data_IF_149988628655
#
_entry.id   IF_149988628655
#
_cell.length_a   1.000
_cell.length_b   1.000
_cell.length_c   1.000
_cell.angle_alpha   90.00
_cell.angle_beta   90.00
_cell.angle_gamma   90.00
#
_symmetry.space_group_name_H-M   'P 1'
#
loop_
_entity.id
_entity.type
_entity.pdbx_description
1 polymer ?
#
# COMPACT_ATOMS: atom_id res chain seq x y z
N UNK A 1 -9.06 13.88 3.67
CA UNK A 1 -7.02 13.90 3.79
C UNK A 1 -6.34 12.89 4.28
N UNK A 2 -5.63 12.62 3.49
CA UNK A 2 -4.18 12.04 3.48
C UNK A 2 -3.61 12.68 4.98
N UNK A 3 -2.61 11.68 5.40
CA UNK A 3 -1.58 12.37 6.22
C UNK A 3 -0.09 11.45 6.03
N UNK A 4 0.99 12.50 6.01
CA UNK A 4 2.43 11.69 6.04
C UNK A 4 2.66 11.55 7.09
N UNK A 5 3.34 10.23 7.23
CA UNK A 5 3.84 9.51 8.53
C UNK A 5 5.31 10.82 8.73
N UNK A 6 5.36 11.35 10.13
CA UNK A 6 6.69 12.15 10.25
C UNK A 6 7.88 11.40 10.50
N UNK A 7 8.11 10.07 10.61
CA UNK A 7 9.31 8.92 10.45
C UNK A 7 9.42 8.10 9.40
N UNK A 8 8.48 7.93 8.82
CA UNK A 8 9.42 6.93 7.35
C UNK A 8 8.51 8.02 6.09
N UNK A 9 8.16 9.36 6.30
CA UNK A 9 7.12 9.92 4.98
C UNK A 9 6.36 8.79 4.35
N UNK A 10 5.24 7.87 4.66
CA UNK A 10 4.98 6.85 4.53
C UNK A 10 3.11 8.30 3.88
N UNK A 11 3.05 8.13 2.96
CA UNK A 11 1.59 8.50 2.89
C UNK A 11 0.40 7.75 3.63
N UNK A 12 -0.69 8.15 3.85
CA UNK A 12 -1.63 7.54 4.87
C UNK A 12 -2.73 7.68 4.07
N UNK A 13 -4.19 6.72 3.88
CA UNK A 13 -5.04 7.35 3.88
C UNK A 13 -5.61 8.28 4.14
N UNK A 14 -5.88 8.10 6.05
CA UNK A 14 -6.67 9.02 6.62
C UNK A 14 -5.83 9.03 7.80
N UNK A 15 -6.63 9.83 9.15
CA UNK A 15 -5.57 9.84 10.45
C UNK A 15 -5.59 8.68 11.11
N UNK A 16 -6.84 7.60 10.93
CA UNK A 16 -6.83 6.09 11.33
C UNK A 16 -5.51 5.49 10.40
N UNK A 17 -5.60 5.27 9.78
CA UNK A 17 -4.76 4.88 8.96
C UNK A 17 -3.24 4.94 9.63
N UNK A 18 -3.18 6.36 9.86
CA UNK A 18 -1.51 7.11 10.34
C UNK A 18 -1.57 6.69 11.61
N UNK A 19 -2.67 6.36 12.35
CA UNK A 19 -2.28 6.13 14.38
C UNK A 19 -2.21 4.39 13.88
N UNK A 20 -2.66 3.52 13.33
CA UNK A 20 -2.28 2.41 13.01
C UNK A 20 -1.31 2.16 12.43
N UNK A 21 -0.59 2.72 11.59
CA UNK A 21 0.44 2.77 10.88
C UNK A 21 1.37 2.84 12.23
N UNK A 22 1.43 4.08 12.60
CA UNK A 22 2.75 4.08 14.13
C UNK A 22 2.63 3.46 14.76
N UNK A 23 1.65 2.78 15.19
CA UNK A 23 1.14 1.87 16.80
C UNK A 23 1.74 0.75 16.13
N UNK A 24 1.22 0.14 15.18
CA UNK A 24 1.54 -1.11 14.61
C UNK A 24 3.08 -1.39 14.37
N UNK A 25 3.86 -0.28 13.71
CA UNK A 25 4.83 -0.34 13.41
C UNK A 25 5.96 -0.56 14.92
N UNK A 26 5.50 1.05 15.64
CA UNK A 26 5.89 0.92 16.93
C UNK A 26 6.13 -0.39 17.84
N UNK A 27 4.87 -0.93 17.97
CA UNK A 27 4.95 -1.92 18.71
C UNK A 27 6.01 -3.45 18.24
N UNK A 28 5.42 -3.54 16.66
CA UNK A 28 6.22 -4.82 15.90
C UNK A 28 7.70 -4.62 15.43
N UNK A 29 8.07 -3.12 15.63
CA UNK A 29 9.55 -2.91 15.25
C UNK A 29 10.39 -1.96 15.83
N UNK A 30 9.53 -1.04 16.89
CA UNK A 30 10.17 -0.44 17.96
C UNK A 30 10.61 0.94 17.02
N UNK A 31 11.87 1.34 17.94
CA UNK A 31 12.46 2.77 17.16
C UNK A 31 12.38 3.59 17.21
N UNK A 32 12.43 4.12 16.18
CA UNK A 32 12.59 5.36 15.48
C UNK A 32 10.45 5.81 15.85
N UNK A 33 9.56 4.94 15.38
CA UNK A 33 8.10 5.11 15.75
C UNK A 33 7.93 4.96 16.74
N UNK A 34 8.26 3.97 17.55
CA UNK A 34 8.24 4.29 19.45
C UNK A 34 8.36 5.37 19.91
N UNK A 35 9.74 5.94 19.56
CA UNK A 35 10.62 6.88 20.58
C UNK A 35 9.45 8.26 20.00
N UNK A 36 9.15 8.37 18.96
CA UNK A 36 8.41 9.41 18.24
C UNK A 36 7.23 9.44 19.17
N UNK A 37 6.70 8.36 19.00
CA UNK A 37 4.87 8.27 19.65
C UNK A 37 5.07 8.55 21.14
N UNK A 38 6.64 8.37 22.49
CA UNK A 38 6.42 8.48 23.05
C UNK A 38 6.98 9.65 23.81
N UNK A 39 7.76 10.88 22.74
CA UNK A 39 7.60 11.95 22.84
C UNK A 39 6.38 13.61 22.17
N UNK A 40 5.70 12.69 21.27
CA UNK A 40 4.62 13.56 20.76
C UNK A 40 3.27 13.18 21.49
N UNK A 41 2.73 11.77 21.70
CA UNK A 41 1.64 11.40 22.32
C UNK A 41 2.20 10.42 23.02
N UNK A 42 1.94 11.02 24.44
CA UNK A 42 2.79 9.99 25.58
C UNK A 42 1.29 9.23 26.19
N UNK A 43 1.24 8.14 26.78
CA UNK A 43 0.35 7.20 26.55
C UNK A 43 -0.20 6.53 25.35
N UNK A 44 0.01 6.45 24.48
CA UNK A 44 -0.75 6.21 23.18
C UNK A 44 -0.99 4.64 22.84
N UNK A 45 -0.11 4.13 24.07
CA UNK A 45 -0.51 2.33 24.07
C UNK A 45 -1.78 2.14 24.36
N UNK A 46 -2.22 2.89 25.21
CA UNK A 46 -4.00 2.86 25.58
C UNK A 46 -5.04 2.97 24.81
N UNK A 47 -4.42 3.96 23.98
CA UNK A 47 -5.85 4.49 22.84
C UNK A 47 -6.17 3.28 21.67
N UNK A 48 -7.65 3.61 21.57
CA UNK A 48 -8.23 2.85 20.07
C UNK A 48 -7.42 3.71 18.70
N UNK A 49 -7.60 2.86 17.77
CA UNK A 49 -7.27 3.78 16.46
C UNK A 49 -7.48 5.22 16.26
N UNK A 50 -9.33 5.73 17.10
CA UNK A 50 -9.82 6.27 16.68
C UNK A 50 -9.50 7.69 17.48
N UNK A 51 -9.10 7.24 18.69
CA UNK A 51 -8.57 7.92 20.05
C UNK A 51 -7.13 8.45 19.69
N UNK A 52 -6.14 7.89 19.01
CA UNK A 52 -5.04 8.17 18.53
C UNK A 52 -4.91 8.56 17.49
N UNK A 53 -5.71 8.49 16.42
CA UNK A 53 -6.56 9.52 15.77
C UNK A 53 -6.64 10.45 15.49
N UNK A 54 -7.47 11.08 16.44
CA UNK A 54 -8.03 12.38 17.51
C UNK A 54 -6.99 13.12 17.85
N UNK A 55 -6.19 12.36 18.35
CA UNK A 55 -4.61 13.36 18.97
C UNK A 55 -3.60 13.37 18.08
N UNK A 56 -3.40 12.57 17.03
CA UNK A 56 -2.60 12.66 16.20
C UNK A 56 -2.72 13.98 15.20
N UNK A 57 -3.91 14.61 14.98
CA UNK A 57 -4.36 15.80 14.37
C UNK A 57 -4.14 16.90 15.20
N UNK A 58 -3.64 16.72 16.01
CA UNK A 58 -3.33 18.14 17.01
C UNK A 58 -1.89 18.03 16.72
N UNK A 59 -0.87 17.50 16.70
CA UNK A 59 0.46 17.40 16.53
C UNK A 59 0.92 18.38 15.33
N UNK A 60 1.37 19.28 15.53
CA UNK A 60 2.01 20.29 14.67
C UNK A 60 2.82 19.43 13.58
N UNK A 61 4.09 18.29 14.10
CA UNK A 61 4.93 17.67 13.07
C UNK A 61 3.92 16.70 12.11
N UNK A 62 2.70 15.97 12.23
CA UNK A 62 1.93 15.70 11.58
C UNK A 62 1.63 16.68 9.97
N UNK A 63 2.08 15.83 9.34
CA UNK A 63 2.03 16.86 7.67
C UNK A 63 0.18 16.23 7.20
N UNK A 64 -0.61 16.88 7.32
CA UNK A 64 -2.14 16.52 6.34
C UNK A 64 -2.07 16.98 4.83
N UNK A 65 -2.23 16.31 3.93
CA UNK A 65 -2.23 16.24 2.33
C UNK A 65 -3.79 16.40 1.92
N UNK A 66 -4.24 17.34 1.06
CA UNK A 66 -5.88 17.87 0.87
C UNK A 66 -5.62 16.72 -0.32
N UNK A 67 -5.27 16.34 -1.19
CA UNK A 67 -5.26 15.16 -2.32
C UNK A 67 -5.52 13.65 -1.80
N UNK A 68 -6.34 12.82 -2.28
CA UNK A 68 -6.66 11.67 -2.00
C UNK A 68 -5.29 11.08 -2.38
N UNK A 69 -5.02 9.67 -1.59
CA UNK A 69 -3.89 9.26 -2.34
C UNK A 69 -3.37 8.71 -3.43
N UNK A 70 -4.28 8.23 -4.20
CA UNK A 70 -4.33 8.02 -5.38
C UNK A 70 -3.77 8.94 -6.26
N UNK A 71 -4.32 10.46 -6.36
CA UNK A 71 -3.36 11.13 -6.53
C UNK A 71 -2.38 11.43 -6.34
N UNK A 72 -1.79 11.47 -4.65
CA UNK A 72 -0.47 11.34 -4.38
C UNK A 72 1.01 10.73 -4.89
N UNK A 73 0.18 9.56 -4.54
CA UNK A 73 1.00 8.29 -5.27
C UNK A 73 1.39 8.54 -6.95
N UNK A 74 0.94 9.28 -7.55
CA UNK A 74 1.08 9.73 -8.76
C UNK A 74 1.87 10.90 -9.10
N UNK A 75 1.85 12.22 -7.84
CA UNK A 75 2.87 12.88 -8.01
C UNK A 75 4.24 12.67 -7.46
N UNK A 76 4.58 12.16 -6.17
CA UNK A 76 5.80 11.52 -5.99
C UNK A 76 6.27 10.74 -7.17
N UNK A 77 5.65 10.04 -8.00
CA UNK A 77 6.25 9.44 -9.24
C UNK A 77 7.10 10.15 -10.31
N UNK A 78 6.89 11.80 -10.45
CA UNK A 78 7.00 12.33 -11.34
C UNK A 78 8.63 13.07 -11.14
N UNK A 79 9.07 12.97 -9.43
CA UNK A 79 10.43 13.37 -9.09
C UNK A 79 11.20 11.96 -9.20
N UNK A 80 11.08 11.00 -9.40
CA UNK A 80 12.00 9.93 -8.95
C UNK A 80 11.95 9.14 -10.69
N UNK A 81 13.30 8.77 -11.39
CA UNK A 81 13.67 8.36 -12.36
C UNK A 81 13.58 6.99 -11.92
N UNK A 82 13.08 6.05 -12.27
CA UNK A 82 12.77 4.77 -11.24
C UNK A 82 11.55 3.95 -11.91
N UNK A 83 11.38 3.17 -12.84
CA UNK A 83 10.57 2.36 -13.88
C UNK A 83 9.76 1.47 -12.51
N UNK A 84 8.18 2.59 -12.11
CA UNK A 84 6.96 1.70 -12.05
C UNK A 84 5.95 1.62 -13.54
N UNK A 85 6.34 0.31 -13.92
CA UNK A 85 5.77 -0.03 -15.34
C UNK A 85 4.44 -0.52 -14.40
N UNK A 86 3.58 0.13 -14.01
CA UNK A 86 1.89 -0.29 -14.32
C UNK A 86 1.91 -0.77 -15.74
N UNK A 87 1.77 -2.04 -15.91
CA UNK A 87 1.13 -2.85 -17.31
C UNK A 87 0.28 -1.72 -17.52
N UNK A 88 -0.05 -0.71 -18.48
CA UNK A 88 -0.63 -0.34 -19.01
C UNK A 88 -1.49 -1.68 -19.81
N UNK A 89 -3.04 -2.15 -19.09
CA UNK A 89 -3.80 -3.02 -20.00
C UNK A 89 -3.67 -2.80 -21.22
N UNK A 90 -3.28 -1.69 -21.70
CA UNK A 90 -2.93 -1.46 -23.30
C UNK A 90 -2.35 -2.86 -23.50
N UNK A 91 -2.72 -3.85 -24.25
CA UNK A 91 -2.78 -4.56 -25.50
C UNK A 91 -1.29 -5.00 -26.04
N UNK A 92 -0.88 -5.26 -25.10
CA UNK A 92 0.55 -6.11 -25.80
C UNK A 92 0.02 -7.55 -25.35
N UNK A 93 -0.79 -8.09 -26.54
CA UNK A 93 -0.70 -9.48 -26.61
C UNK A 93 0.71 -9.64 -27.54
N UNK A 94 1.21 -10.28 -26.54
CA UNK A 94 2.51 -10.92 -26.54
C UNK A 94 2.15 -11.63 -27.70
N UNK A 95 3.02 -11.20 -29.31
CA UNK A 95 2.60 -12.06 -30.23
C UNK A 95 2.74 -13.46 -29.84
N UNK A 96 1.87 -14.57 -29.96
CA UNK A 96 2.07 -16.38 -29.97
C UNK A 96 3.07 -16.67 -30.70
N UNK A 97 3.89 -15.94 -31.80
CA UNK A 97 5.02 -15.78 -32.38
C UNK A 97 6.42 -15.81 -31.93
N UNK A 98 5.96 -15.15 -30.62
CA UNK A 98 7.44 -14.91 -29.52
C UNK A 98 7.52 -15.73 -28.39
N UNK A 99 6.50 -16.28 -28.02
CA UNK A 99 6.64 -17.76 -27.14
C UNK A 99 6.93 -18.77 -27.96
N UNK A 100 7.93 -19.67 -27.02
CA UNK A 100 8.46 -20.54 -27.64
C UNK A 100 7.33 -22.12 -26.86
N UNK A 101 7.86 -23.10 -27.73
CA UNK A 101 6.70 -24.27 -27.96
C UNK A 101 6.48 -24.97 -26.61
N UNK A 102 7.55 -24.81 -25.35
CA UNK A 102 6.93 -25.09 -23.83
C UNK A 102 6.22 -23.95 -23.43
N UNK A 103 6.61 -22.46 -22.77
CA UNK A 103 5.76 -21.82 -22.76
C UNK A 103 4.07 -21.78 -23.14
N UNK A 104 4.21 -22.07 -24.51
CA UNK A 104 2.61 -22.16 -25.14
C UNK A 104 1.84 -23.21 -24.70
N UNK A 105 2.70 -24.69 -24.33
CA UNK A 105 2.29 -25.35 -23.62
C UNK A 105 1.83 -25.19 -21.95
N UNK A 106 2.74 -24.88 -21.36
CA UNK A 106 2.46 -24.16 -20.19
C UNK A 106 0.92 -23.98 -19.75
N UNK A 107 0.69 -22.46 -20.57
CA UNK A 107 -0.29 -21.16 -20.86
C UNK A 107 -1.47 -21.87 -21.31
N UNK A 108 -1.80 -23.29 -22.26
CA UNK A 108 -2.32 -23.79 -22.59
C UNK A 108 -3.30 -24.88 -21.40
N UNK A 109 -2.30 -25.54 -20.61
CA UNK A 109 -2.49 -26.22 -19.35
C UNK A 109 -2.74 -25.28 -18.37
N UNK A 110 -2.40 -24.32 -17.77
CA UNK A 110 -3.09 -23.48 -16.96
C UNK A 110 -4.65 -23.29 -17.32
N UNK A 111 -4.77 -22.37 -18.33
CA UNK A 111 -6.29 -22.41 -19.30
C UNK A 111 -7.48 -23.70 -19.16
N UNK A 112 -6.35 -24.96 -18.84
CA UNK A 112 -7.44 -26.20 -18.76
C UNK A 112 -7.81 -26.65 -17.46
N UNK A 113 -7.02 -26.22 -16.94
CA UNK A 113 -6.91 -26.30 -15.24
C UNK A 113 -8.12 -25.62 -14.54
N UNK A 114 -7.93 -23.93 -14.86
CA UNK A 114 -8.85 -23.23 -14.43
C UNK A 114 -10.41 -23.46 -15.30
N UNK A 115 -10.65 -24.27 -16.61
CA UNK A 115 -11.62 -24.74 -16.90
C UNK A 115 -12.38 -25.61 -16.28
N UNK A 116 -11.70 -26.97 -15.91
CA UNK A 116 -11.78 -27.66 -15.17
C UNK A 116 -12.38 -28.03 -13.81
N UNK A 117 -11.68 -27.00 -13.09
CA UNK A 117 -11.97 -25.74 -12.15
C UNK A 117 -13.20 -25.06 -11.52
N UNK A 118 -13.92 -24.65 -12.51
CA UNK A 118 -14.70 -23.98 -13.10
C UNK A 118 -16.33 -24.89 -13.51
N UNK A 119 -15.86 -26.44 -14.65
CA UNK A 119 -16.44 -27.17 -13.91
C UNK A 119 -16.93 -28.19 -13.01
N UNK A 120 -15.91 -28.76 -12.32
CA UNK A 120 -16.61 -28.82 -10.91
C UNK A 120 -17.04 -28.22 -10.08
N UNK A 121 -16.89 -26.99 -9.85
CA UNK A 121 -17.79 -25.97 -8.89
C UNK A 121 -19.27 -26.08 -9.95
N UNK A 122 -19.21 -26.55 -10.73
CA UNK A 122 -20.87 -26.08 -10.99
C UNK A 122 -21.63 -27.71 -10.75
N UNK A 123 -21.01 -28.70 -10.73
CA UNK A 123 -21.65 -29.87 -10.56
C UNK A 123 -22.57 -30.08 -8.77
#
# INVERSE_FOLDING_TARGET
>A
MAYRCPVCEEVQADAVHLADHLAFTAVIRGGDHESWLDEHVPDWGGDDPEGLAARLRDVDAVESIDHPIDEVRDSEVRAGEGVSRRPDAGQHALDSDSLDDEAREILARARELTRQTEDDERD
#
